data_IF_864489225221
#
_entry.id   IF_864489225221
#
_cell.length_a   1.000
_cell.length_b   1.000
_cell.length_c   1.000
_cell.angle_alpha   90.00
_cell.angle_beta   90.00
_cell.angle_gamma   90.00
#
_symmetry.space_group_name_H-M   'P 1'
#
loop_
_entity.id
_entity.type
_entity.pdbx_description
1 polymer ?
#
# COMPACT_ATOMS: atom_id res chain seq x y z
N UNK A 1 -3.30 19.93 -53.30
CA UNK A 1 -2.33 20.10 -53.05
C UNK A 1 -1.94 17.92 -53.05
N UNK A 2 -2.05 17.28 -52.36
CA UNK A 2 -1.90 15.46 -52.66
C UNK A 2 -1.60 15.16 -53.86
N UNK A 3 -3.29 15.71 -54.37
CA UNK A 3 -3.98 15.40 -55.56
C UNK A 3 -3.23 15.32 -56.52
N UNK A 4 -2.21 17.01 -56.63
CA UNK A 4 -1.67 17.50 -57.97
C UNK A 4 -0.14 17.44 -57.64
N UNK A 5 0.71 16.62 -56.80
CA UNK A 5 1.71 16.23 -56.65
C UNK A 5 1.71 14.17 -57.04
N UNK A 6 0.56 13.90 -56.79
CA UNK A 6 0.39 12.56 -57.57
C UNK A 6 -0.06 12.40 -58.85
N UNK A 7 -0.46 13.47 -59.43
CA UNK A 7 -0.69 13.54 -60.50
C UNK A 7 0.91 13.75 -61.73
N UNK A 8 2.13 14.48 -60.76
CA UNK A 8 2.91 14.92 -61.44
C UNK A 8 3.91 13.80 -61.62
N UNK A 9 3.98 12.69 -60.51
CA UNK A 9 5.25 11.73 -60.03
C UNK A 9 4.70 10.53 -61.13
N UNK A 10 3.27 10.37 -61.15
CA UNK A 10 3.18 8.86 -61.70
C UNK A 10 1.85 9.57 -62.91
N UNK A 11 2.80 10.02 -64.00
CA UNK A 11 1.54 10.97 -65.30
C UNK A 11 0.80 9.14 -65.66
N UNK A 12 0.96 7.77 -65.65
CA UNK A 12 0.22 7.15 -66.21
C UNK A 12 -0.66 6.21 -65.53
N UNK A 13 -0.83 5.93 -64.31
CA UNK A 13 -1.55 5.37 -63.52
C UNK A 13 -2.97 6.11 -63.02
N UNK A 14 -4.48 5.91 -63.92
CA UNK A 14 -5.48 5.99 -63.21
C UNK A 14 -5.64 5.47 -62.10
N UNK A 15 -5.12 6.56 -61.30
CA UNK A 15 -6.10 6.17 -59.40
C UNK A 15 -7.20 6.15 -59.79
N UNK A 16 -7.92 5.51 -59.51
CA UNK A 16 -9.75 5.23 -59.48
C UNK A 16 -9.59 5.56 -58.24
N UNK A 17 -10.94 6.85 -57.96
CA UNK A 17 -11.06 7.18 -56.52
C UNK A 17 -11.92 6.52 -55.78
N UNK A 18 -12.33 5.47 -56.83
CA UNK A 18 -13.13 4.51 -55.76
C UNK A 18 -12.38 3.37 -55.29
N UNK A 19 -10.95 2.98 -55.98
CA UNK A 19 -10.05 2.07 -55.19
C UNK A 19 -9.49 2.96 -54.24
N UNK A 20 -9.33 4.10 -54.05
CA UNK A 20 -8.55 4.80 -52.82
C UNK A 20 -9.37 4.75 -51.53
N UNK A 21 -10.65 5.29 -51.79
CA UNK A 21 -12.00 5.21 -50.74
C UNK A 21 -11.92 4.03 -50.55
N UNK A 22 -12.33 3.15 -50.87
CA UNK A 22 -12.08 1.52 -50.48
C UNK A 22 -10.79 0.93 -49.85
N UNK A 23 -9.63 1.08 -50.18
CA UNK A 23 -8.65 1.25 -49.65
C UNK A 23 -8.31 1.43 -48.56
N UNK A 24 -8.68 3.15 -48.18
CA UNK A 24 -8.89 3.75 -47.24
C UNK A 24 -10.15 3.37 -45.86
N UNK A 25 -11.09 3.15 -46.38
CA UNK A 25 -12.16 2.67 -45.63
C UNK A 25 -11.93 1.22 -44.85
N UNK A 26 -11.44 0.45 -46.13
CA UNK A 26 -10.91 -1.37 -45.47
C UNK A 26 -9.93 -1.19 -44.38
N UNK A 27 -8.37 -0.10 -44.33
CA UNK A 27 -7.93 0.10 -43.16
C UNK A 27 -8.47 0.71 -42.18
N UNK A 28 -9.05 1.56 -41.96
CA UNK A 28 -9.86 2.56 -41.05
C UNK A 28 -10.59 1.13 -40.04
N UNK A 29 -11.34 0.58 -41.20
CA UNK A 29 -12.19 -0.72 -40.66
C UNK A 29 -11.65 -1.98 -39.93
N UNK A 30 -10.29 -2.23 -40.38
CA UNK A 30 -9.16 -3.19 -39.73
C UNK A 30 -8.81 -2.40 -38.45
N UNK A 31 -8.45 -1.03 -38.71
CA UNK A 31 -7.72 -0.19 -37.48
C UNK A 31 -9.14 -0.41 -36.16
N UNK A 32 -9.91 -0.02 -36.47
CA UNK A 32 -10.99 -0.32 -35.58
C UNK A 32 -11.67 -1.84 -34.63
N UNK A 33 -11.32 -2.88 -35.89
CA UNK A 33 -11.74 -4.02 -35.68
C UNK A 33 -10.22 -4.93 -34.45
N UNK A 34 -9.17 -4.17 -35.07
CA UNK A 34 -8.12 -4.15 -33.99
C UNK A 34 -7.96 -3.65 -32.16
N UNK A 35 -8.40 -2.73 -32.38
CA UNK A 35 -8.91 -1.71 -31.82
C UNK A 35 -9.47 -1.88 -30.66
N UNK A 36 -10.85 -2.69 -30.93
CA UNK A 36 -11.93 -3.25 -30.46
C UNK A 36 -11.34 -5.14 -29.97
N UNK A 37 -10.86 -5.48 -30.88
CA UNK A 37 -10.47 -6.74 -30.09
C UNK A 37 -9.15 -6.73 -29.07
N UNK A 38 -8.23 -6.07 -29.22
CA UNK A 38 -7.65 -4.90 -28.05
C UNK A 38 -8.36 -4.72 -26.96
N UNK A 39 -9.28 -3.96 -26.95
CA UNK A 39 -10.31 -3.38 -25.81
C UNK A 39 -11.34 -4.67 -25.38
N UNK A 40 -11.76 -5.98 -25.80
CA UNK A 40 -12.17 -7.04 -25.56
C UNK A 40 -11.42 -7.64 -24.80
N UNK A 41 -10.13 -8.08 -25.04
CA UNK A 41 -9.12 -8.67 -24.46
C UNK A 41 -8.82 -8.41 -23.00
N UNK A 42 -8.43 -6.96 -23.53
CA UNK A 42 -8.48 -5.77 -21.62
C UNK A 42 -9.51 -6.00 -20.86
N UNK A 43 -11.01 -5.73 -21.32
CA UNK A 43 -11.91 -6.24 -20.56
C UNK A 43 -12.35 -7.71 -20.23
N UNK A 44 -11.84 -8.52 -21.19
CA UNK A 44 -11.89 -10.15 -20.39
C UNK A 44 -11.00 -10.24 -18.92
N UNK A 45 -9.46 -9.81 -19.32
CA UNK A 45 -8.03 -10.10 -18.39
C UNK A 45 -8.78 -8.77 -16.90
N UNK A 46 -9.30 -8.11 -17.27
CA UNK A 46 -10.09 -7.57 -15.81
C UNK A 46 -11.30 -7.78 -15.43
N UNK A 47 -12.22 -8.48 -16.27
CA UNK A 47 -13.36 -9.42 -15.39
C UNK A 47 -12.61 -10.47 -14.91
N UNK A 48 -11.97 -11.55 -15.41
CA UNK A 48 -10.79 -12.71 -15.05
C UNK A 48 -10.37 -11.75 -13.52
N UNK A 49 -9.54 -11.04 -13.59
CA UNK A 49 -8.93 -10.74 -12.12
C UNK A 49 -9.79 -10.36 -11.10
N UNK A 50 -10.91 -9.68 -11.03
CA UNK A 50 -12.11 -9.38 -10.53
C UNK A 50 -12.65 -10.69 -10.08
N UNK A 51 -12.90 -11.76 -10.39
CA UNK A 51 -13.71 -12.91 -10.21
C UNK A 51 -12.82 -13.96 -9.60
N UNK A 52 -11.38 -13.50 -9.93
CA UNK A 52 -10.07 -14.18 -8.75
C UNK A 52 -10.58 -13.53 -7.59
N UNK A 53 -10.35 -12.26 -7.41
CA UNK A 53 -10.22 -11.57 -6.17
C UNK A 53 -11.68 -12.07 -4.94
N UNK A 54 -13.10 -11.84 -6.19
CA UNK A 54 -14.05 -12.29 -5.31
C UNK A 54 -14.14 -13.48 -4.90
N UNK A 55 -13.82 -14.48 -5.69
CA UNK A 55 -13.52 -16.43 -5.13
C UNK A 55 -12.35 -16.18 -4.10
N UNK A 56 -11.54 -15.41 -4.17
CA UNK A 56 -10.69 -15.81 -2.93
C UNK A 56 -11.49 -14.92 -1.67
N UNK A 57 -12.39 -13.86 -1.48
CA UNK A 57 -12.75 -13.53 -0.38
C UNK A 57 -13.81 -14.35 -0.17
N UNK A 58 -14.45 -15.13 -1.22
CA UNK A 58 -15.56 -16.18 -0.41
C UNK A 58 -15.03 -17.28 -0.34
N UNK A 59 -13.69 -17.77 -0.03
CA UNK A 59 -12.88 -18.71 0.39
C UNK A 59 -12.67 -18.50 1.68
N UNK A 60 -12.20 -16.87 1.93
CA UNK A 60 -11.65 -16.26 2.97
C UNK A 60 -12.99 -16.56 3.97
N UNK A 61 -14.19 -16.01 3.01
CA UNK A 61 -15.44 -15.73 3.98
C UNK A 61 -15.70 -17.24 4.77
N UNK A 62 -15.51 -17.97 3.23
CA UNK A 62 -16.12 -19.80 4.25
C UNK A 62 -15.26 -20.19 5.32
N UNK A 63 -13.96 -19.67 5.85
CA UNK A 63 -12.94 -20.41 6.29
C UNK A 63 -13.24 -19.77 7.44
N UNK A 64 -13.48 -18.80 7.78
CA UNK A 64 -14.05 -17.94 8.63
C UNK A 64 -15.15 -18.36 9.51
N UNK A 65 -16.06 -18.47 8.48
CA UNK A 65 -17.37 -19.11 9.12
C UNK A 65 -17.13 -21.03 9.54
N UNK A 66 -16.31 -21.42 9.19
CA UNK A 66 -15.78 -22.84 9.39
C UNK A 66 -15.40 -22.36 10.87
N UNK A 67 -14.22 -21.85 11.05
CA UNK A 67 -13.43 -21.65 12.10
C UNK A 67 -14.71 -20.87 13.31
N UNK A 68 -15.62 -19.94 13.27
CA UNK A 68 -16.47 -19.84 14.04
C UNK A 68 -17.64 -20.66 14.77
N UNK A 69 -17.89 -21.87 13.60
CA UNK A 69 -18.73 -22.65 14.64
C UNK A 69 -17.81 -23.46 15.24
N UNK A 70 -16.39 -24.33 14.87
CA UNK A 70 -15.65 -24.75 15.52
C UNK A 70 -15.40 -23.88 17.07
N UNK A 71 -15.63 -23.32 17.01
CA UNK A 71 -15.00 -21.85 18.10
C UNK A 71 -15.80 -20.77 18.80
N UNK A 72 -16.90 -21.14 19.26
CA UNK A 72 -18.03 -20.36 19.37
C UNK A 72 -17.61 -19.05 20.61
N UNK A 73 -16.57 -19.02 21.48
CA UNK A 73 -16.30 -18.70 21.98
C UNK A 73 -14.94 -17.96 22.34
N UNK A 74 -14.44 -17.65 21.34
CA UNK A 74 -13.62 -16.70 20.53
C UNK A 74 -14.55 -14.84 20.98
N UNK A 75 -13.61 -14.31 21.85
CA UNK A 75 -14.15 -12.77 21.95
C UNK A 75 -13.68 -12.13 20.49
N UNK A 76 -14.10 -11.70 19.81
CA UNK A 76 -13.76 -11.04 18.47
C UNK A 76 -13.45 -10.01 18.90
N UNK A 77 -14.18 -9.39 19.87
CA UNK A 77 -14.17 -7.66 19.86
C UNK A 77 -12.98 -7.46 21.21
N UNK A 78 -12.89 -8.37 21.96
CA UNK A 78 -11.43 -8.40 22.96
C UNK A 78 -10.08 -8.48 21.61
N UNK A 79 -10.22 -9.50 21.21
CA UNK A 79 -9.15 -9.54 20.14
C UNK A 79 -8.21 -8.35 19.34
N UNK A 80 -9.78 -7.66 18.78
CA UNK A 80 -9.98 -6.13 17.55
C UNK A 80 -9.31 -5.34 19.06
N UNK A 81 -9.75 -5.03 19.98
CA UNK A 81 -9.26 -4.07 21.04
C UNK A 81 -7.75 -3.93 21.68
N UNK A 82 -7.07 -4.83 21.05
CA UNK A 82 -6.09 -4.89 21.68
C UNK A 82 -4.68 -3.88 20.98
N UNK A 83 -4.09 -3.14 21.37
CA UNK A 83 -2.77 -2.57 21.07
C UNK A 83 -1.94 -3.87 20.56
N UNK A 84 -0.84 -3.50 19.68
CA UNK A 84 0.06 -4.41 18.47
C UNK A 84 1.09 -5.05 19.54
N UNK A 85 1.63 -3.85 20.70
CA UNK A 85 1.86 -4.86 21.68
C UNK A 85 1.75 -5.52 22.59
N UNK A 86 0.35 -5.74 23.51
CA UNK A 86 0.03 -6.73 23.81
C UNK A 86 -0.74 -7.67 23.49
N UNK A 87 -1.06 -7.79 21.73
CA UNK A 87 -0.99 -8.60 21.71
C UNK A 87 -0.32 -9.69 21.15
N UNK A 88 0.63 -9.03 20.86
CA UNK A 88 2.22 -9.88 20.78
C UNK A 88 2.41 -10.73 21.64
N UNK A 89 2.33 -9.69 23.11
CA UNK A 89 2.88 -10.27 24.29
C UNK A 89 1.83 -12.05 24.73
N UNK A 90 0.20 -11.73 24.26
CA UNK A 90 -0.54 -12.48 24.40
C UNK A 90 -0.46 -13.70 23.49
N UNK A 91 -0.08 -13.50 22.96
CA UNK A 91 0.47 -14.33 21.65
C UNK A 91 1.48 -14.97 21.87
N UNK A 92 2.61 -14.36 22.37
CA UNK A 92 3.76 -15.38 22.86
C UNK A 92 3.62 -15.79 24.02
N UNK A 93 2.67 -15.15 24.94
CA UNK A 93 2.30 -16.44 26.28
C UNK A 93 1.83 -17.42 25.72
N UNK A 94 0.46 -17.25 24.83
CA UNK A 94 -0.23 -18.75 24.72
C UNK A 94 -1.56 -18.15 25.18
N UNK A 95 -1.78 -16.96 25.46
CA UNK A 95 -3.19 -16.75 26.41
C UNK A 95 -4.29 -16.04 24.94
N UNK A 96 -3.50 -15.84 23.70
CA UNK A 96 -4.01 -15.90 22.95
C UNK A 96 -3.93 -16.76 22.07
N UNK A 97 -4.55 -17.84 20.88
CA UNK A 97 -4.64 -18.30 19.58
C UNK A 97 -4.07 -17.49 18.41
N UNK A 98 -3.10 -18.09 17.89
CA UNK A 98 -2.30 -17.57 16.54
C UNK A 98 -3.62 -17.53 15.74
N UNK A 99 -4.48 -18.66 15.69
CA UNK A 99 -5.54 -19.25 15.11
C UNK A 99 -6.69 -17.92 15.34
N UNK A 100 -7.34 -17.63 16.45
CA UNK A 100 -7.94 -16.97 16.74
C UNK A 100 -8.07 -15.67 16.41
N UNK A 101 -7.03 -15.21 16.66
CA UNK A 101 -6.22 -13.81 16.06
C UNK A 101 -6.18 -13.74 14.71
N UNK A 102 -5.66 -14.54 13.76
CA UNK A 102 -6.21 -14.55 12.35
C UNK A 102 -7.37 -14.41 11.66
N UNK A 103 -8.74 -15.44 12.38
CA UNK A 103 -9.70 -15.39 11.82
C UNK A 103 -10.39 -14.66 12.46
N UNK A 104 -10.16 -13.61 13.72
CA UNK A 104 -10.68 -12.38 14.11
C UNK A 104 -10.73 -11.39 13.05
N UNK A 105 -9.62 -11.28 12.44
CA UNK A 105 -9.16 -10.28 11.63
C UNK A 105 -9.32 -10.08 10.23
N UNK A 106 -9.01 -12.08 9.80
CA UNK A 106 -10.00 -11.94 8.82
C UNK A 106 -11.29 -11.24 8.70
N UNK A 107 -12.28 -12.15 9.60
CA UNK A 107 -13.98 -11.81 9.75
C UNK A 107 -14.21 -10.03 9.72
N UNK A 108 -13.46 -9.16 10.09
CA UNK A 108 -13.45 -7.96 10.39
C UNK A 108 -12.73 -7.39 8.58
N UNK A 109 -11.77 -7.81 8.16
CA UNK A 109 -10.93 -7.32 6.89
C UNK A 109 -12.79 -7.55 6.05
N UNK A 110 -12.71 -8.80 5.80
CA UNK A 110 -14.35 -8.84 5.03
C UNK A 110 -15.26 -7.80 4.76
N UNK A 111 -15.25 -7.64 6.50
CA UNK A 111 -16.80 -6.52 6.55
C UNK A 111 -16.01 -5.40 6.12
N UNK A 112 -14.74 -4.72 6.46
CA UNK A 112 -14.48 -3.83 6.20
C UNK A 112 -14.33 -3.65 4.62
N UNK A 113 -13.94 -4.41 3.99
CA UNK A 113 -13.94 -4.42 2.41
C UNK A 113 -15.35 -4.76 1.90
N UNK A 114 -16.12 -4.93 1.84
CA UNK A 114 -17.27 -4.69 1.57
C UNK A 114 -18.10 -3.42 1.77
N UNK A 115 -17.56 -2.66 2.72
CA UNK A 115 -17.86 -1.58 2.55
C UNK A 115 -16.84 0.13 2.04
N UNK A 116 -15.21 -0.62 2.24
CA UNK A 116 -14.52 0.22 1.44
C UNK A 116 -13.41 -0.03 0.34
N UNK A 117 -14.01 -1.54 0.06
CA UNK A 117 -13.42 -2.09 -1.45
C UNK A 117 -11.66 -1.80 -1.17
N UNK A 118 -11.05 -2.28 -0.15
CA UNK A 118 -9.65 -2.03 -0.02
C UNK A 118 -8.45 -3.28 -0.26
N UNK A 119 -9.30 -4.42 -0.09
CA UNK A 119 -8.62 -5.90 -0.89
C UNK A 119 -8.38 -5.90 -2.67
N UNK A 120 -7.30 -6.19 -2.65
CA UNK A 120 -6.69 -7.03 -4.03
C UNK A 120 -7.45 -8.45 -3.99
N UNK A 121 -6.34 -8.72 -2.85
CA UNK A 121 -6.35 -10.25 -2.99
C UNK A 121 -6.33 -11.04 -1.43
N UNK A 122 -7.04 -12.09 -1.07
CA UNK A 122 -6.67 -12.89 0.29
C UNK A 122 -5.92 -14.22 -0.50
N UNK A 123 -4.47 -14.14 0.64
CA UNK A 123 -3.26 -14.79 0.52
C UNK A 123 -3.80 -16.76 1.88
N UNK A 124 -4.45 -17.29 0.74
CA UNK A 124 -4.61 -18.83 1.49
C UNK A 124 -3.56 -18.98 2.22
N UNK A 125 -1.89 -19.03 1.83
CA UNK A 125 -0.88 -19.49 2.44
C UNK A 125 -1.03 -19.56 3.74
N UNK A 126 -1.57 -18.21 4.54
CA UNK A 126 -1.37 -17.39 5.45
C UNK A 126 -1.83 -18.95 6.48
N UNK A 127 -2.65 -19.62 6.32
CA UNK A 127 -3.39 -20.52 7.48
C UNK A 127 -2.51 -21.81 7.41
N UNK A 128 -1.77 -22.32 6.09
CA UNK A 128 -0.22 -23.43 5.92
C UNK A 128 0.86 -22.63 6.99
N UNK A 129 1.08 -21.57 6.71
CA UNK A 129 2.30 -20.71 7.16
C UNK A 129 2.18 -20.35 8.80
N UNK A 130 0.65 -19.93 9.53
CA UNK A 130 0.58 -20.04 10.44
C UNK A 130 0.38 -21.64 11.42
N UNK A 131 0.44 -22.69 10.83
CA UNK A 131 0.29 -24.28 11.32
C UNK A 131 2.06 -24.11 11.23
N UNK A 132 2.97 -24.00 10.50
CA UNK A 132 4.26 -23.69 10.70
C UNK A 132 4.92 -22.98 11.25
N UNK A 133 4.54 -21.52 12.00
CA UNK A 133 5.12 -20.89 13.05
C UNK A 133 4.54 -21.57 14.24
N UNK A 134 3.05 -21.95 14.42
CA UNK A 134 3.51 -23.04 15.77
C UNK A 134 4.02 -24.04 16.38
N UNK A 135 4.61 -24.77 15.19
CA UNK A 135 5.96 -25.74 15.23
C UNK A 135 6.99 -25.15 15.25
N UNK A 136 7.70 -23.89 15.14
CA UNK A 136 8.29 -23.04 15.83
C UNK A 136 8.80 -23.13 16.93
N UNK A 137 10.33 -23.48 17.33
CA UNK A 137 10.59 -23.21 18.93
C UNK A 137 10.39 -21.78 19.57
N UNK A 138 11.03 -21.15 18.74
CA UNK A 138 11.42 -19.65 18.75
C UNK A 138 10.22 -18.77 18.44
N UNK A 139 9.68 -17.57 19.31
CA UNK A 139 8.49 -16.66 18.87
C UNK A 139 9.36 -15.34 18.11
N UNK A 140 9.26 -15.43 17.02
CA UNK A 140 10.10 -14.15 16.59
C UNK A 140 8.68 -12.64 17.41
N UNK A 141 9.80 -11.57 16.80
CA UNK A 141 9.18 -10.45 17.28
C UNK A 141 7.08 -9.80 16.98
N UNK A 142 7.12 -10.66 15.66
CA UNK A 142 5.64 -10.60 15.31
C UNK A 142 5.08 -12.04 15.56
N UNK A 143 5.36 -12.86 16.43
CA UNK A 143 4.56 -13.92 16.24
C UNK A 143 3.40 -14.01 16.29
N UNK A 144 2.30 -14.73 15.05
CA UNK A 144 1.27 -14.85 15.26
C UNK A 144 0.44 -13.45 14.38
N UNK A 145 0.79 -12.46 14.42
CA UNK A 145 0.61 -10.82 14.19
C UNK A 145 0.03 -11.12 12.88
N UNK A 146 -1.28 -10.77 12.29
CA UNK A 146 -1.74 -10.77 11.18
C UNK A 146 -1.79 -9.52 10.46
N UNK A 147 -0.79 -9.61 9.24
CA UNK A 147 -0.35 -8.33 8.67
C UNK A 147 -0.77 -8.23 7.13
N UNK A 148 -0.78 -6.99 6.67
CA UNK A 148 -1.62 -6.75 5.50
C UNK A 148 -0.06 -5.50 4.74
N UNK A 149 -0.40 -6.63 3.30
CA UNK A 149 0.90 -5.77 2.38
C UNK A 149 0.16 -5.54 1.26
N UNK A 150 0.66 -4.03 0.85
CA UNK A 150 0.54 -3.34 -0.60
C UNK A 150 0.69 -4.05 -1.58
N UNK A 151 -0.18 -4.10 -2.44
CA UNK A 151 -0.13 -4.83 -3.51
C UNK A 151 1.33 -4.77 -4.78
N UNK A 152 1.88 -3.61 -4.75
CA UNK A 152 3.33 -3.91 -5.00
C UNK A 152 4.35 -4.77 -4.69
N UNK A 153 4.44 -5.05 -3.21
CA UNK A 153 5.51 -5.83 -2.45
C UNK A 153 5.05 -6.94 -3.16
N UNK A 154 5.84 -7.50 -3.49
CA UNK A 154 6.17 -9.28 -4.04
C UNK A 154 6.07 -10.25 -3.16
N UNK A 155 5.05 -11.37 -3.28
CA UNK A 155 4.96 -12.38 -2.44
C UNK A 155 4.52 -13.51 -3.40
N UNK A 156 5.60 -14.43 -3.17
CA UNK A 156 5.56 -15.59 -4.13
C UNK A 156 4.18 -16.13 -4.15
N UNK A 157 4.36 -16.68 -5.55
CA UNK A 157 3.25 -17.20 -6.48
C UNK A 157 1.87 -16.44 -6.26
N UNK A 158 1.88 -15.24 -5.97
CA UNK A 158 0.97 -13.94 -6.65
C UNK A 158 1.50 -13.09 -7.17
N UNK A 159 0.60 -12.38 -8.05
CA UNK A 159 0.51 -11.38 -8.57
C UNK A 159 0.42 -9.82 -7.95
N UNK A 160 2.09 -9.21 -8.64
CA UNK A 160 2.41 -7.60 -8.21
C UNK A 160 1.84 -6.68 -9.03
N UNK A 161 0.32 -6.36 -9.44
CA UNK A 161 -0.17 -5.21 -10.26
C UNK A 161 -0.30 -4.48 -10.48
N UNK A 162 0.65 -3.16 -9.37
CA UNK A 162 0.29 -1.69 -9.64
C UNK A 162 -0.80 -0.86 -10.11
N UNK A 163 -2.28 -1.84 -9.96
CA UNK A 163 -3.46 -1.57 -10.79
C UNK A 163 -3.62 -1.46 -12.01
N UNK A 164 -2.18 -2.06 -12.92
CA UNK A 164 -1.46 -2.14 -14.13
C UNK A 164 -2.62 -3.16 -14.41
N UNK A 165 -3.13 -3.09 -16.17
CA UNK A 165 -3.67 -4.67 -16.63
C UNK A 165 -2.77 -5.18 -17.48
N UNK A 166 -1.40 -5.08 -17.71
CA UNK A 166 -0.64 -5.52 -18.02
C UNK A 166 0.54 -6.80 -17.13
N UNK A 167 0.06 -5.90 -16.00
CA UNK A 167 1.07 -6.88 -14.92
C UNK A 167 -0.07 -8.00 -14.52
N UNK A 168 -1.37 -8.63 -14.92
CA UNK A 168 -2.24 -9.52 -14.47
C UNK A 168 -1.50 -11.19 -14.81
N UNK A 169 -0.32 -10.73 -15.97
CA UNK A 169 -0.15 -12.50 -16.39
C UNK A 169 1.56 -13.26 -15.57
N UNK A 170 1.81 -12.21 -14.82
CA UNK A 170 3.13 -12.67 -14.08
C UNK A 170 2.82 -12.89 -12.38
N UNK A 171 2.90 -13.69 -12.31
CA UNK A 171 3.46 -13.93 -10.51
C UNK A 171 4.40 -13.78 -10.62
N UNK A 172 4.96 -13.17 -9.17
CA UNK A 172 5.84 -13.20 -8.30
C UNK A 172 7.10 -15.01 -8.14
N UNK A 173 8.36 -15.08 -8.51
CA UNK A 173 8.55 -16.09 -8.23
C UNK A 173 8.72 -16.46 -6.93
N UNK A 174 9.55 -15.17 -6.20
CA UNK A 174 9.53 -15.06 -5.03
C UNK A 174 9.14 -14.20 -3.44
N UNK A 175 9.13 -13.84 -2.48
CA UNK A 175 8.99 -13.44 -1.72
C UNK A 175 9.62 -12.47 -1.73
N UNK A 176 9.49 -10.78 -1.67
CA UNK A 176 10.05 -9.76 -1.32
C UNK A 176 10.94 -10.27 0.03
N UNK A 177 12.03 -9.65 0.21
CA UNK A 177 13.21 -9.93 1.21
C UNK A 177 12.12 -9.10 2.10
N UNK A 178 10.91 -8.02 2.33
CA UNK A 178 10.58 -7.71 3.36
C UNK A 178 9.49 -8.83 4.02
N UNK A 179 8.91 -9.08 2.88
CA UNK A 179 7.66 -10.44 3.19
C UNK A 179 8.69 -11.68 3.89
N UNK A 180 9.81 -12.21 3.64
CA UNK A 180 10.59 -12.93 4.21
C UNK A 180 11.05 -12.66 5.57
N UNK A 181 11.59 -11.15 5.62
CA UNK A 181 11.77 -11.03 7.42
C UNK A 181 10.65 -11.17 8.02
N UNK A 182 9.63 -10.52 7.43
CA UNK A 182 8.14 -10.78 8.35
C UNK A 182 7.54 -12.12 8.69
N UNK A 183 7.99 -12.87 7.39
CA UNK A 183 7.47 -14.73 7.72
C UNK A 183 8.77 -15.01 8.93
N UNK A 184 9.89 -14.86 8.79
CA UNK A 184 11.08 -15.10 9.76
C UNK A 184 10.51 -14.67 11.08
N UNK A 185 9.90 -13.54 11.25
CA UNK A 185 9.78 -12.93 12.57
C UNK A 185 8.20 -13.27 13.27
N UNK A 186 7.72 -14.61 12.38
CA UNK A 186 6.79 -14.59 12.96
C UNK A 186 4.90 -13.94 12.56
N UNK A 187 5.51 -12.66 11.53
CA UNK A 187 4.20 -12.91 11.30
C UNK A 187 3.44 -13.04 9.94
N UNK A 188 2.20 -13.27 10.13
CA UNK A 188 1.63 -14.11 9.18
C UNK A 188 0.59 -13.11 8.21
N UNK A 189 1.17 -12.72 6.72
CA UNK A 189 0.54 -11.78 6.36
C UNK A 189 -0.53 -12.36 4.99
N UNK A 190 -1.94 -11.79 5.16
CA UNK A 190 -3.18 -12.71 5.08
C UNK A 190 -3.69 -11.99 3.49
N UNK A 191 -3.39 -10.66 3.97
CA UNK A 191 -4.06 -10.13 2.52
C UNK A 191 -3.11 -8.98 1.94
N UNK A 192 -4.02 -8.72 0.48
CA UNK A 192 -2.99 -7.84 -0.24
C UNK A 192 -3.82 -6.53 -0.49
N UNK A 193 -3.14 -5.29 -0.70
CA UNK A 193 -4.39 -4.49 -0.37
C UNK A 193 -4.14 -3.36 -1.86
N UNK A 194 -5.43 -2.27 -1.84
CA UNK A 194 -5.75 -1.83 -2.82
C UNK A 194 -4.83 -0.90 -3.35
N UNK A 195 -4.45 -0.40 -4.31
CA UNK A 195 -3.41 1.01 -5.26
C UNK A 195 -4.06 1.44 -6.42
N UNK A 196 -3.80 2.72 -6.24
CA UNK A 196 -4.23 3.36 -7.64
C UNK A 196 -3.26 3.14 -8.57
N UNK A 197 -3.73 3.37 -9.59
CA UNK A 197 -3.23 2.99 -11.49
C UNK A 197 -2.07 3.53 -11.08
N UNK A 198 -0.70 2.41 -11.46
CA UNK A 198 0.58 3.10 -11.59
C UNK A 198 1.15 3.75 -10.12
N UNK A 199 1.26 3.63 -9.00
CA UNK A 199 1.51 3.90 -8.04
C UNK A 199 1.59 5.42 -7.88
N UNK A 200 1.63 6.13 -8.94
CA UNK A 200 1.81 7.76 -8.79
C UNK A 200 0.43 8.25 -8.96
N UNK A 201 -0.18 8.22 -7.50
CA UNK A 201 -1.21 9.09 -7.51
C UNK A 201 -1.92 8.97 -5.75
N UNK A 202 -1.84 10.19 -5.33
CA UNK A 202 -2.08 10.23 -3.40
C UNK A 202 -3.50 9.90 -3.68
N UNK A 203 -4.61 9.61 -4.59
CA UNK A 203 -6.02 8.87 -4.64
C UNK A 203 -5.96 6.84 -4.46
N UNK A 204 -6.99 6.11 -4.37
CA UNK A 204 -6.53 4.77 -4.41
C UNK A 204 -7.84 4.25 -5.90
N UNK A 205 -7.61 4.30 -6.78
CA UNK A 205 -8.53 4.09 -7.56
C UNK A 205 -7.61 3.39 -8.93
N UNK A 206 -8.36 2.32 -9.42
CA UNK A 206 -7.58 1.83 -10.83
C UNK A 206 -8.67 0.65 -11.81
N UNK A 207 -8.66 0.90 -12.67
CA UNK A 207 -9.42 -0.23 -13.92
C UNK A 207 -9.47 -1.42 -13.32
N UNK A 208 -9.14 -2.24 -13.02
CA UNK A 208 -9.18 -3.61 -12.55
C UNK A 208 -10.19 -3.99 -11.32
N UNK A 209 -9.94 -2.91 -10.26
CA UNK A 209 -10.32 -3.54 -9.04
C UNK A 209 -11.19 -2.43 -8.65
N UNK A 210 -11.15 -1.18 -9.04
CA UNK A 210 -12.31 -0.24 -8.58
C UNK A 210 -11.49 0.85 -7.57
N UNK A 211 -12.08 1.75 -6.98
CA UNK A 211 -11.98 2.77 -6.05
C UNK A 211 -11.87 2.32 -4.66
N UNK A 212 -11.23 2.24 -4.13
CA UNK A 212 -11.17 2.03 -2.57
C UNK A 212 -11.44 3.74 -1.80
N UNK A 213 -12.70 3.65 -1.15
CA UNK A 213 -12.88 5.26 -0.38
C UNK A 213 -12.51 5.33 1.14
N UNK A 214 -12.41 6.25 1.63
CA UNK A 214 -11.91 6.70 3.25
C UNK A 214 -13.37 6.22 3.85
N UNK A 215 -12.95 5.23 4.90
CA UNK A 215 -13.63 5.05 6.12
C UNK A 215 -14.47 5.92 6.88
N UNK A 216 -13.98 7.20 7.39
CA UNK A 216 -14.64 8.02 7.58
C UNK A 216 -15.57 8.97 7.24
N UNK A 217 -15.49 9.18 5.55
CA UNK A 217 -16.22 9.67 4.78
C UNK A 217 -16.37 9.22 3.47
N UNK A 218 -17.09 8.20 3.01
CA UNK A 218 -17.32 7.23 1.63
C UNK A 218 -17.04 8.25 0.36
N UNK A 219 -17.13 9.50 0.43
CA UNK A 219 -17.59 10.55 -0.42
C UNK A 219 -16.02 11.01 -0.59
N UNK A 220 -15.04 10.76 0.27
CA UNK A 220 -13.51 11.15 0.39
C UNK A 220 -12.65 9.79 -0.45
N UNK A 221 -11.41 10.18 -0.53
CA UNK A 221 -10.25 8.94 -0.92
C UNK A 221 -9.83 8.92 0.58
N UNK A 222 -8.91 7.58 0.56
CA UNK A 222 -8.40 7.35 1.38
C UNK A 222 -6.71 7.89 1.80
N UNK A 223 -6.63 8.58 0.67
CA UNK A 223 -5.16 9.12 0.20
C UNK A 223 -4.27 7.54 -0.64
N UNK A 224 -3.01 7.98 -0.80
CA UNK A 224 -2.39 7.01 -1.70
C UNK A 224 -0.90 7.16 -1.82
N UNK A 225 -0.27 6.31 -2.55
CA UNK A 225 -0.79 4.99 -3.01
C UNK A 225 -0.91 4.14 -2.24
N UNK A 226 -0.71 4.09 -1.28
CA UNK A 226 -1.00 2.84 -0.16
C UNK A 226 -2.41 3.44 0.46
N UNK A 227 -3.44 3.40 0.26
CA UNK A 227 -4.93 3.71 0.08
C UNK A 227 -5.83 2.56 0.72
N UNK A 228 -5.25 1.34 0.35
CA UNK A 228 -6.31 -0.05 1.06
C UNK A 228 -5.43 -0.23 1.88
N UNK A 229 -4.37 0.19 2.14
CA UNK A 229 -3.55 -0.06 3.87
C UNK A 229 -4.18 0.60 4.94
N UNK A 230 -4.29 2.07 4.30
CA UNK A 230 -4.72 2.89 5.31
C UNK A 230 -5.92 3.31 5.64
N UNK A 231 -6.79 2.55 4.40
CA UNK A 231 -8.63 2.42 4.22
C UNK A 231 -8.82 0.73 5.61
N UNK A 232 -8.04 0.34 5.20
CA UNK A 232 -8.20 -1.50 5.83
C UNK A 232 -7.74 -1.50 7.80
N UNK A 233 -6.34 -0.67 7.68
CA UNK A 233 -6.27 -0.50 8.97
C UNK A 233 -6.81 0.85 9.96
N UNK A 234 -7.40 1.73 9.43
CA UNK A 234 -7.81 3.19 10.08
C UNK A 234 -9.60 2.16 10.53
N UNK A 235 -10.44 1.05 9.66
CA UNK A 235 -11.47 0.65 10.08
C UNK A 235 -11.30 -1.03 11.10
N UNK A 236 -10.06 -1.34 11.26
CA UNK A 236 -9.58 -2.31 12.20
C UNK A 236 -9.58 -3.74 11.58
N UNK A 237 -9.57 -3.46 9.95
CA UNK A 237 -9.26 -4.72 9.26
C UNK A 237 -7.94 -5.62 9.45
N UNK A 238 -6.95 -4.72 9.89
CA UNK A 238 -5.67 -4.75 9.86
C UNK A 238 -4.81 -4.27 11.07
N UNK A 239 -3.89 -4.74 12.13
CA UNK A 239 -3.60 -4.07 12.91
C UNK A 239 -2.40 -3.93 12.31
N UNK A 240 -1.40 -4.29 11.33
CA UNK A 240 -0.34 -3.57 10.80
C UNK A 240 -0.21 -3.78 9.34
N UNK A 241 -0.03 -2.85 8.59
CA UNK A 241 0.75 -2.91 7.55
C UNK A 241 1.86 -2.36 6.94
N UNK A 242 1.80 -2.65 5.49
CA UNK A 242 3.42 -2.94 5.09
C UNK A 242 3.07 -1.82 3.28
N UNK A 243 3.13 -0.73 3.54
CA UNK A 243 3.34 0.41 2.30
C UNK A 243 4.29 0.80 1.84
N UNK A 244 4.57 1.57 0.49
CA UNK A 244 5.67 2.18 -0.07
C UNK A 244 5.65 3.71 0.05
N UNK A 245 6.16 4.33 0.15
CA UNK A 245 6.17 6.24 0.23
C UNK A 245 7.27 6.98 -0.40
N UNK A 246 7.20 7.14 -1.77
CA UNK A 246 8.28 8.14 -2.30
C UNK A 246 7.97 9.22 -2.52
N UNK A 247 6.98 9.88 -2.66
CA UNK A 247 6.13 10.99 -2.39
C UNK A 247 5.32 11.19 -1.54
N UNK A 248 4.69 11.01 -0.55
CA UNK A 248 3.88 10.97 0.11
C UNK A 248 3.03 9.40 0.77
N UNK A 249 3.16 8.26 -0.35
CA UNK A 249 2.14 7.22 -0.30
C UNK A 249 2.11 6.63 1.01
N UNK A 250 3.01 6.78 2.15
CA UNK A 250 2.45 5.87 3.46
C UNK A 250 1.81 7.39 4.42
N UNK A 251 2.36 8.75 4.28
CA UNK A 251 2.19 9.57 5.18
C UNK A 251 0.81 10.32 5.23
N UNK A 252 -0.14 9.96 3.56
CA UNK A 252 -1.36 11.02 2.70
C UNK A 252 -2.07 9.94 3.70
N UNK A 253 -2.10 8.55 2.81
CA UNK A 253 -3.28 7.63 3.38
C UNK A 253 -3.24 7.38 4.93
N UNK A 254 -1.99 7.44 6.17
CA UNK A 254 -2.02 7.55 7.43
C UNK A 254 -2.78 9.30 7.63
N UNK A 255 -2.61 9.98 7.14
CA UNK A 255 -3.00 11.40 7.56
C UNK A 255 -4.92 11.46 7.27
N UNK A 256 -5.51 10.68 5.82
CA UNK A 256 -6.39 11.13 5.48
C UNK A 256 -7.13 10.02 6.34
N UNK A 257 -6.88 8.80 6.77
CA UNK A 257 -7.74 7.78 7.51
C UNK A 257 -7.20 7.68 8.59
N UNK A 258 -6.60 8.72 9.34
CA UNK A 258 -6.42 9.41 10.82
C UNK A 258 -5.57 7.94 11.70
N UNK A 259 -4.51 7.50 11.06
CA UNK A 259 -3.57 6.82 11.38
C UNK A 259 -1.88 7.10 11.83
N UNK A 260 -1.26 6.75 12.41
CA UNK A 260 0.27 6.72 12.29
C UNK A 260 0.65 5.90 11.03
N UNK A 261 1.91 6.63 10.25
CA UNK A 261 2.50 6.22 9.47
C UNK A 261 3.64 6.95 9.23
N UNK A 262 4.87 5.93 8.77
CA UNK A 262 6.54 6.26 9.01
C UNK A 262 6.82 5.87 7.69
N UNK A 263 7.64 7.23 6.83
CA UNK A 263 8.67 6.81 6.08
C UNK A 263 9.62 6.57 6.09
N UNK A 264 10.90 5.52 6.84
CA UNK A 264 11.87 5.50 6.93
C UNK A 264 13.24 6.52 5.99
N UNK A 265 14.21 6.61 6.85
CA UNK A 265 15.22 6.99 4.94
C UNK A 265 15.02 5.89 3.96
N UNK A 266 15.58 6.26 2.78
CA UNK A 266 15.83 5.34 1.83
C UNK A 266 17.16 4.33 2.18
N UNK A 267 17.19 3.41 1.80
CA UNK A 267 17.57 2.32 1.66
C UNK A 267 17.78 1.63 3.37
N UNK A 268 16.86 2.29 4.39
CA UNK A 268 16.94 1.75 5.37
C UNK A 268 16.15 -0.18 5.38
N UNK A 269 15.45 -0.29 4.37
CA UNK A 269 14.88 -1.47 4.87
C UNK A 269 14.70 -1.85 2.83
N UNK A 270 15.10 -3.13 3.47
CA UNK A 270 15.30 -3.38 1.52
C UNK A 270 13.74 -3.46 0.66
N UNK A 271 14.08 -3.49 -0.87
CA UNK A 271 13.05 -2.89 -1.39
C UNK A 271 13.42 -3.84 -2.66
N UNK A 272 14.14 -4.73 -2.15
CA UNK A 272 14.63 -5.82 -3.20
C UNK A 272 13.23 -6.85 -3.50
N UNK A 273 13.32 -7.08 -5.06
CA UNK A 273 12.00 -8.01 -5.38
C UNK A 273 10.61 -7.23 -5.35
N UNK A 274 10.63 -5.93 -4.82
CA UNK A 274 9.17 -5.15 -5.05
C UNK A 274 9.31 -4.94 -6.60
N UNK A 275 8.06 -4.96 -6.97
CA UNK A 275 7.67 -3.97 -8.30
C UNK A 275 7.86 -2.74 -7.85
N UNK A 276 8.67 -2.22 -9.23
CA UNK A 276 9.31 -0.79 -8.91
C UNK A 276 8.83 -0.36 -10.51
N UNK A 277 7.35 0.86 -10.70
CA UNK A 277 6.76 0.92 -12.24
C UNK A 277 7.48 2.37 -12.90
N UNK A 278 8.02 2.72 -12.08
CA UNK A 278 9.01 3.77 -12.33
C UNK A 278 10.58 3.30 -13.36
N UNK A 279 10.83 3.64 -14.34
CA UNK A 279 11.38 3.43 -15.80
C UNK A 279 11.97 2.37 -16.39
N UNK A 280 12.00 2.42 -17.65
CA UNK A 280 12.85 1.45 -18.13
C UNK A 280 13.82 0.72 -17.28
N UNK A 281 14.19 -0.74 -18.02
CA UNK A 281 15.45 -0.83 -17.17
C UNK A 281 17.01 -0.50 -17.08
N UNK A 282 17.23 0.80 -17.94
CA UNK A 282 18.48 1.77 -18.10
C UNK A 282 18.65 2.38 -17.09
N UNK A 283 17.75 2.81 -15.96
CA UNK A 283 18.14 3.59 -15.34
C UNK A 283 18.12 3.19 -13.91
N UNK A 284 18.00 1.36 -13.59
CA UNK A 284 18.39 0.72 -12.39
C UNK A 284 19.19 1.30 -11.06
N UNK A 285 20.39 1.26 -12.03
CA UNK A 285 21.53 1.22 -10.77
C UNK A 285 22.40 3.15 -10.54
N UNK A 286 20.93 4.19 -10.80
CA UNK A 286 21.78 5.06 -10.52
C UNK A 286 20.16 5.89 -9.61
N UNK A 287 18.94 5.47 -10.08
CA UNK A 287 17.76 6.23 -9.07
C UNK A 287 17.01 4.86 -8.32
N UNK A 288 17.75 3.65 -7.78
CA UNK A 288 17.49 2.87 -6.65
C UNK A 288 17.79 3.37 -5.72
N UNK A 289 18.78 4.40 -5.27
CA UNK A 289 18.64 5.08 -3.90
C UNK A 289 17.63 6.23 -3.02
N UNK A 290 16.87 6.57 -4.71
CA UNK A 290 15.68 7.30 -4.26
C UNK A 290 14.51 6.42 -3.91
N UNK A 291 14.15 5.21 -3.94
CA UNK A 291 13.25 4.49 -4.00
C UNK A 291 12.97 3.92 -3.18
N UNK A 292 11.74 3.95 -2.19
CA UNK A 292 11.00 2.51 -1.92
C UNK A 292 11.51 2.60 -0.31
N UNK A 293 10.99 3.28 0.75
CA UNK A 293 11.55 2.83 2.04
C UNK A 293 10.05 2.07 2.28
N UNK A 294 9.94 1.04 2.01
CA UNK A 294 9.08 -0.01 2.90
C UNK A 294 9.00 0.76 4.30
N UNK A 295 7.69 0.91 4.77
CA UNK A 295 6.86 0.48 6.25
C UNK A 295 6.12 1.05 6.72
N UNK A 296 5.25 0.75 7.69
CA UNK A 296 4.39 1.11 8.84
C UNK A 296 3.36 1.93 8.51
N UNK A 297 1.84 1.77 8.63
CA UNK A 297 0.73 1.99 8.84
C UNK A 297 0.70 1.35 9.98
N UNK A 298 0.38 2.02 11.10
CA UNK A 298 0.07 1.39 12.76
C UNK A 298 -1.24 2.44 13.29
N UNK A 299 -1.98 1.74 13.67
CA UNK A 299 -3.19 3.02 14.58
C UNK A 299 -2.67 3.75 15.76
N UNK A 300 -3.58 4.85 15.77
CA UNK A 300 -2.92 6.18 16.37
C UNK A 300 -2.15 5.70 18.00
N UNK A 301 -2.59 4.29 18.55
CA UNK A 301 -2.34 4.21 19.91
C UNK A 301 -1.12 3.14 20.40
N UNK A 302 -0.19 3.10 19.29
CA UNK A 302 0.68 2.22 19.31
C UNK A 302 2.16 2.80 19.29
N UNK A 303 2.66 4.38 18.72
CA UNK A 303 3.67 4.60 18.25
C UNK A 303 4.75 4.99 19.38
N UNK A 304 4.33 5.45 20.56
CA UNK A 304 4.95 5.58 21.57
C UNK A 304 6.14 4.20 22.18
N UNK A 305 5.84 3.14 21.72
CA UNK A 305 6.53 2.05 22.33
C UNK A 305 7.23 0.87 21.16
N UNK A 306 6.55 1.58 20.21
CA UNK A 306 7.11 0.33 18.64
C UNK A 306 8.27 0.86 18.17
N UNK A 307 8.90 2.50 18.47
CA UNK A 307 10.16 3.19 18.07
C UNK A 307 11.10 2.18 18.08
N UNK A 308 11.31 1.94 18.94
CA UNK A 308 12.84 1.07 19.87
C UNK A 308 12.56 -0.77 19.53
N UNK A 309 11.45 -1.39 19.50
CA UNK A 309 11.16 -2.57 18.67
C UNK A 309 11.22 -2.84 17.66
N UNK A 310 10.87 -1.91 16.81
CA UNK A 310 10.99 -1.62 15.32
C UNK A 310 12.37 -1.23 14.90
N UNK A 311 12.96 -0.36 15.97
CA UNK A 311 14.12 -0.50 15.49
C UNK A 311 15.27 -1.44 15.59
N UNK A 312 14.97 -2.66 16.65
CA UNK A 312 15.30 -3.91 16.69
C UNK A 312 14.91 -4.68 15.66
N UNK A 313 13.70 -4.84 15.16
CA UNK A 313 12.76 -5.20 13.66
C UNK A 313 13.92 -4.65 12.68
N UNK A 314 13.88 -4.09 12.47
CA UNK A 314 15.05 -3.14 11.20
C UNK A 314 16.20 -3.42 11.34
N UNK A 315 17.08 -3.53 12.64
CA UNK A 315 18.03 -4.03 12.69
C UNK A 315 18.29 -5.12 12.63
N UNK A 316 17.34 -6.31 12.57
CA UNK A 316 16.94 -7.95 12.44
C UNK A 316 17.09 -7.97 10.80
N UNK A 317 16.07 -6.71 10.49
CA UNK A 317 16.09 -7.07 8.93
C UNK A 317 17.13 -6.27 7.80
N UNK A 318 18.23 -5.80 8.76
CA UNK A 318 19.77 -5.13 7.94
C UNK A 318 20.52 -6.03 7.97
N UNK A 319 20.55 -6.93 9.12
CA UNK A 319 21.52 -8.23 9.32
C UNK A 319 21.47 -9.38 8.36
N UNK A 320 20.00 -9.63 8.19
CA UNK A 320 19.61 -10.92 7.12
C UNK A 320 20.04 -11.07 5.92
N UNK A 321 20.38 -10.14 5.32
CA UNK A 321 21.16 -10.18 4.02
C UNK A 321 21.82 -10.17 3.79
N UNK A 322 22.41 -11.39 2.99
CA UNK A 322 23.64 -12.09 2.72
C UNK A 322 24.36 -11.40 1.21
N UNK A 323 23.81 -10.82 0.56
CA UNK A 323 23.81 -9.87 -0.69
C UNK A 323 24.42 -8.47 -0.42
N UNK A 324 24.05 -7.78 0.89
CA UNK A 324 24.78 -6.42 1.40
C UNK A 324 25.87 -6.44 1.79
N UNK A 325 26.77 -6.54 1.08
CA UNK A 325 28.16 -6.86 1.78
C UNK A 325 28.54 -4.69 1.32
N UNK A 326 27.87 -4.01 1.99
CA UNK A 326 27.78 -2.73 2.45
C UNK A 326 28.75 -2.29 3.00
N UNK A 327 29.55 -1.59 2.50
CA UNK A 327 30.89 -0.85 3.77
C UNK A 327 30.24 -0.32 4.59
N UNK A 328 30.91 -0.68 6.06
CA UNK A 328 30.13 -0.12 7.25
C UNK A 328 30.27 1.82 7.14
N UNK A 329 29.36 2.08 6.31
CA UNK A 329 28.84 3.71 6.35
C UNK A 329 28.96 4.38 7.74
N UNK A 330 29.77 4.38 8.83
CA UNK A 330 29.33 5.30 10.24
C UNK A 330 28.92 4.73 11.27
N UNK A 331 29.31 3.47 11.65
CA UNK A 331 29.54 3.19 12.95
C UNK A 331 30.42 3.65 14.57
N UNK A 332 30.72 4.84 13.49
CA UNK A 332 32.07 5.24 14.65
C UNK A 332 32.06 6.65 15.34
N UNK A 333 31.05 7.29 14.83
CA UNK A 333 30.57 8.59 15.20
C UNK A 333 29.71 8.91 16.37
N UNK A 334 28.87 7.71 16.76
CA UNK A 334 27.89 7.85 17.93
C UNK A 334 28.05 7.44 19.10
N UNK A 335 29.88 7.37 19.48
CA UNK A 335 30.61 6.83 20.90
C UNK A 335 30.52 7.75 22.15
N UNK A 336 30.63 8.85 21.45
CA UNK A 336 31.29 9.96 22.32
C UNK A 336 30.31 11.70 22.36
N UNK A 337 28.51 11.44 22.03
CA UNK A 337 28.00 12.96 22.87
C UNK A 337 27.05 12.51 23.57
N UNK A 338 27.36 12.67 24.98
CA UNK A 338 26.59 12.99 26.48
C UNK A 338 25.59 13.06 26.08
N UNK A 339 24.50 12.35 26.30
CA UNK A 339 22.76 12.22 25.52
C UNK A 339 22.25 13.61 27.06
N UNK A 340 22.98 13.73 27.95
CA UNK A 340 22.34 14.42 28.84
C UNK A 340 21.45 15.57 28.50
N UNK A 341 21.53 16.42 27.29
CA UNK A 341 21.26 18.07 26.93
C UNK A 341 20.33 17.92 25.90
N UNK A 342 19.42 16.45 25.46
CA UNK A 342 17.83 16.50 24.85
C UNK A 342 16.92 17.32 25.69
N UNK A 343 16.53 18.87 25.87
CA UNK A 343 15.46 19.40 26.22
C UNK A 343 14.41 18.77 24.91
N UNK A 344 13.00 18.39 25.83
CA UNK A 344 11.68 18.11 25.08
C UNK A 344 11.47 19.56 25.48
N UNK A 345 11.53 20.22 23.71
CA UNK A 345 10.11 21.46 24.03
C UNK A 345 8.79 21.15 23.97
N UNK A 346 7.88 21.36 24.72
CA UNK A 346 6.57 21.23 25.12
C UNK A 346 5.58 21.82 24.43
N UNK A 347 4.92 20.62 23.89
CA UNK A 347 3.13 21.16 23.26
C UNK A 347 3.15 22.74 22.80
N UNK A 348 2.59 22.88 21.22
CA UNK A 348 1.76 23.93 21.14
C UNK A 348 0.50 23.52 20.72
N UNK A 349 -0.23 23.96 21.10
CA UNK A 349 -2.07 23.63 21.13
C UNK A 349 -2.34 23.69 19.46
N UNK A 350 -3.42 22.90 19.27
CA UNK A 350 -4.02 22.57 18.40
C UNK A 350 -4.50 23.95 17.56
N UNK A 351 -4.48 25.22 16.86
CA UNK A 351 -5.19 25.94 16.16
C UNK A 351 -3.86 27.03 15.43
N UNK A 352 -2.68 26.30 15.06
CA UNK A 352 -2.11 27.29 13.86
C UNK A 352 -1.73 26.15 12.42
N UNK A 353 -2.43 26.65 11.34
CA UNK A 353 -2.23 26.16 9.82
C UNK A 353 -0.98 27.32 9.68
N UNK A 354 0.25 26.78 10.07
CA UNK A 354 1.47 27.62 9.37
C UNK A 354 2.34 26.66 8.57
N UNK A 355 2.17 26.79 7.13
CA UNK A 355 3.17 26.43 6.45
C UNK A 355 4.57 26.38 6.37
N UNK A 356 5.77 26.06 6.83
CA UNK A 356 7.14 26.23 7.16
C UNK A 356 7.19 26.12 5.75
N UNK A 357 7.53 26.88 4.63
CA UNK A 357 8.14 26.69 3.57
C UNK A 357 9.37 27.20 4.42
N UNK A 358 10.90 26.43 3.69
CA UNK A 358 11.64 27.06 4.65
C UNK A 358 12.90 28.15 3.17
N UNK A 359 12.95 28.77 3.62
CA UNK A 359 13.86 30.26 2.87
C UNK A 359 15.19 29.81 2.50
N UNK A 360 15.26 29.65 1.23
CA UNK A 360 16.48 30.04 0.15
C UNK A 360 16.87 31.01 -0.07
N UNK A 361 17.20 31.75 0.47
CA UNK A 361 17.83 33.02 0.07
C UNK A 361 17.56 33.89 -1.09
N UNK A 362 17.17 35.24 -1.28
CA UNK A 362 17.36 36.64 -2.01
C UNK A 362 16.53 36.71 -2.75
N UNK A 363 15.20 37.40 -3.31
CA UNK A 363 14.75 38.36 -4.13
C UNK A 363 13.73 38.92 -3.61
N UNK A 364 13.98 40.13 -3.82
CA UNK A 364 12.68 41.73 -3.50
C UNK A 364 11.31 41.18 -3.51
N UNK A 365 10.79 41.91 -2.35
CA UNK A 365 9.47 42.62 -2.08
C UNK A 365 8.50 42.70 -3.45
N UNK A 366 7.47 42.34 -3.58
CA UNK A 366 6.23 43.54 -3.47
C UNK A 366 5.38 43.14 -2.79
N UNK A 367 4.75 44.46 -1.68
CA UNK A 367 3.77 44.14 -0.88
C UNK A 367 2.17 43.71 -1.17
N UNK A 368 1.18 42.81 -0.51
CA UNK A 368 -0.14 42.66 -0.83
C UNK A 368 -1.02 42.58 0.38
N UNK A 369 -1.96 43.45 0.36
CA UNK A 369 -2.90 43.86 1.60
C UNK A 369 -3.63 42.88 2.03
N UNK A 370 -3.67 42.75 3.13
CA UNK A 370 -4.39 42.17 3.56
C UNK A 370 -6.16 42.52 3.65
N UNK A 371 -6.99 41.35 3.25
CA UNK A 371 -8.23 41.80 3.10
C UNK A 371 -8.74 40.22 4.28
N UNK A 372 -9.84 40.96 4.80
CA UNK A 372 -10.43 40.60 6.27
C UNK A 372 -11.40 40.21 6.08
N UNK A 373 -12.41 39.12 5.92
CA UNK A 373 -13.78 38.89 6.55
C UNK A 373 -14.46 38.24 7.79
N UNK A 374 -15.17 38.89 8.02
CA UNK A 374 -15.40 38.58 9.11
C UNK A 374 -16.82 37.31 9.44
N UNK A 375 -16.85 36.45 10.10
CA UNK A 375 -18.17 35.92 11.30
C UNK A 375 -17.41 34.68 11.98
N UNK A 376 -17.95 34.62 13.15
CA UNK A 376 -17.25 33.67 14.39
C UNK A 376 -18.18 32.15 14.25
N UNK A 377 -17.64 31.20 14.13
CA UNK A 377 -18.33 29.58 14.15
C UNK A 377 -18.95 29.53 15.86
N UNK A 378 -20.58 28.94 16.07
CA UNK A 378 -20.72 28.69 17.55
C UNK A 378 -20.26 27.81 18.13
N UNK A 379 -19.66 27.58 19.27
CA UNK A 379 -19.22 26.43 19.93
C UNK A 379 -20.03 25.44 21.18
N UNK A 380 -20.16 24.54 20.18
CA UNK A 380 -20.85 22.99 20.70
C UNK A 380 -20.28 21.95 20.21
N UNK A 381 -19.06 21.83 20.16
CA UNK A 381 -18.47 20.66 19.50
C UNK A 381 -17.47 19.97 21.13
N UNK A 382 -18.01 20.14 22.13
CA UNK A 382 -17.11 19.98 23.67
C UNK A 382 -18.11 18.70 23.98
N UNK A 383 -19.33 18.78 23.90
CA UNK A 383 -20.20 18.29 24.42
C UNK A 383 -20.09 15.93 23.61
N UNK A 384 -19.64 16.31 22.62
CA UNK A 384 -19.76 14.85 22.02
C UNK A 384 -18.65 13.79 22.16
N UNK A 385 -17.74 13.96 22.94
CA UNK A 385 -16.40 13.71 23.08
C UNK A 385 -16.48 13.16 25.00
N UNK A 386 -17.92 12.38 25.18
CA UNK A 386 -17.83 11.63 26.97
C UNK A 386 -18.94 11.06 26.96
N UNK A 387 -18.68 10.17 25.76
CA UNK A 387 -19.69 9.11 25.64
C UNK A 387 -19.12 8.14 24.81
#
# INVERSE_FOLDING_TARGET
MIHEWLKQSWPQVKIDLHIVLALTSSTAAAFLAFRWMGQNRIKKQIQEARRKRDHGLGQMEKVVQEFKQQNPGVQAAHVLSLPLAELVEKLKEGSLSPESVLYTYMEKALAVHQEVNCMRHFIPECEQHLQELKKQKERGLLYGVPVSIKDHIAYKGHLSTCGLVQSLGALAEEDSVLVEVLKRQGANPFVITNVPQSLLNYDCSNSTFGQTVNPRDHKRGPGGSSGGEGALIASGGSILGFGSDLGGSIRLPSSFCGLCGLKPTAGRLSDLHSKIVLMPQLLYHQLSFLLCGAVLIVDMICVARLTWKFFEIARSLHLSDPHLNAKPFLATELKDHNLSNWHVQPYLPRNTLELAFHDSGNLAEPSFQKVTHPSPIPTNYIEYIKQ
#
